data_IF_711660617917
#
_entry.id   IF_711660617917
#
_cell.length_a   1.000
_cell.length_b   1.000
_cell.length_c   1.000
_cell.angle_alpha   90.00
_cell.angle_beta   90.00
_cell.angle_gamma   90.00
#
_symmetry.space_group_name_H-M   'P 1'
#
loop_
_entity.id
_entity.type
_entity.pdbx_description
1 polymer ?
#
# COMPACT_ATOMS: atom_id res chain seq x y z
N UNK A 1 22.54 16.05 -12.31
CA UNK A 1 21.40 15.64 -13.29
C UNK A 1 21.09 13.73 -12.75
N UNK A 2 20.47 12.91 -12.01
CA UNK A 2 20.26 11.75 -11.59
C UNK A 2 19.82 11.19 -12.66
N UNK A 3 20.59 10.16 -13.19
CA UNK A 3 20.66 9.21 -14.53
C UNK A 3 19.62 8.04 -14.16
N UNK A 4 18.54 7.77 -14.87
CA UNK A 4 17.42 6.82 -13.98
C UNK A 4 18.47 5.48 -14.40
N UNK A 5 17.58 4.84 -13.40
CA UNK A 5 17.89 3.18 -13.34
C UNK A 5 17.57 2.45 -15.12
N UNK A 6 18.96 1.94 -15.62
CA UNK A 6 19.38 1.31 -16.78
C UNK A 6 18.46 0.37 -16.79
N UNK A 7 18.82 -0.91 -16.20
CA UNK A 7 18.01 -2.08 -15.96
C UNK A 7 18.08 -2.96 -14.64
N UNK A 8 16.99 -3.74 -14.49
CA UNK A 8 16.74 -4.68 -13.53
C UNK A 8 17.28 -6.17 -14.08
N UNK A 9 18.44 -6.79 -12.79
CA UNK A 9 18.01 -8.14 -13.43
C UNK A 9 17.74 -8.98 -12.10
N UNK A 10 17.77 -10.36 -12.40
CA UNK A 10 17.34 -10.98 -11.15
C UNK A 10 18.23 -12.34 -10.95
N UNK A 11 19.15 -12.51 -9.82
CA UNK A 11 20.21 -13.77 -9.64
C UNK A 11 18.81 -14.87 -9.17
N UNK A 12 18.51 -15.89 -9.93
CA UNK A 12 18.13 -16.90 -9.58
C UNK A 12 18.54 -17.98 -7.99
N UNK A 13 19.57 -17.99 -8.16
CA UNK A 13 21.16 -18.34 -6.95
C UNK A 13 20.52 -17.87 -5.82
N UNK A 14 20.62 -16.98 -5.65
CA UNK A 14 20.15 -15.75 -4.24
C UNK A 14 18.96 -15.50 -4.23
N UNK A 15 18.08 -15.68 -5.12
CA UNK A 15 17.08 -15.24 -4.81
C UNK A 15 16.90 -13.74 -4.80
N UNK A 16 17.75 -12.90 -5.12
CA UNK A 16 17.89 -11.98 -5.30
C UNK A 16 17.85 -10.58 -6.44
N UNK A 17 17.03 -9.30 -6.50
CA UNK A 17 16.93 -8.47 -7.58
C UNK A 17 18.00 -7.52 -7.13
N UNK A 18 18.61 -6.97 -8.09
CA UNK A 18 19.53 -5.91 -8.46
C UNK A 18 19.20 -5.11 -9.65
N UNK A 19 19.46 -3.76 -9.60
CA UNK A 19 18.93 -2.32 -9.85
C UNK A 19 20.22 -1.92 -10.33
N UNK A 20 20.72 -1.80 -11.96
CA UNK A 20 21.73 -0.76 -12.16
C UNK A 20 21.76 0.50 -12.70
N UNK A 21 22.88 1.68 -12.75
CA UNK A 21 22.41 2.63 -13.48
C UNK A 21 24.45 2.37 -14.40
N UNK A 22 25.04 3.27 -14.68
CA UNK A 22 26.26 3.81 -15.52
C UNK A 22 26.93 3.13 -14.18
N UNK A 23 27.38 3.61 -13.13
CA UNK A 23 28.53 3.61 -12.31
C UNK A 23 27.93 3.18 -11.02
N UNK A 24 26.76 1.97 -10.90
CA UNK A 24 26.53 1.75 -9.58
C UNK A 24 25.57 0.48 -9.69
N UNK A 25 25.57 -0.34 -7.94
CA UNK A 25 24.53 -1.82 -8.27
C UNK A 25 23.81 -1.16 -7.19
N UNK A 26 22.67 -1.53 -7.11
CA UNK A 26 21.75 -1.73 -5.94
C UNK A 26 21.29 -2.78 -5.80
N UNK A 27 21.24 -3.21 -4.62
CA UNK A 27 20.36 -4.07 -4.16
C UNK A 27 19.36 -4.18 -3.55
N UNK A 28 17.83 -4.66 -4.99
CA UNK A 28 16.45 -4.82 -4.06
C UNK A 28 16.44 -5.81 -3.19
N UNK A 29 16.01 -5.12 -2.13
CA UNK A 29 15.13 -5.56 -1.05
C UNK A 29 14.02 -6.06 -0.30
N UNK A 30 13.16 -6.98 -0.81
CA UNK A 30 11.82 -6.84 -0.20
C UNK A 30 11.46 -6.81 1.10
N UNK A 31 11.57 -6.11 1.86
CA UNK A 31 11.80 -5.50 3.34
C UNK A 31 9.87 -5.36 3.76
N UNK A 32 9.63 -6.40 4.30
CA UNK A 32 7.98 -6.16 4.55
C UNK A 32 6.68 -6.18 3.65
N UNK A 33 6.94 -6.44 2.43
CA UNK A 33 6.23 -6.50 1.09
C UNK A 33 4.23 -5.78 1.89
N UNK A 34 4.41 -6.84 2.97
CA UNK A 34 2.54 -6.39 3.19
C UNK A 34 2.43 -4.96 4.74
N UNK A 35 3.76 -4.21 4.60
CA UNK A 35 3.65 -3.47 5.47
C UNK A 35 2.67 -2.61 4.96
N UNK A 36 2.70 -2.10 3.86
CA UNK A 36 1.64 -0.92 3.07
C UNK A 36 0.83 -1.21 2.21
N UNK A 37 0.40 -2.88 2.28
CA UNK A 37 -0.65 -3.17 1.16
C UNK A 37 -1.85 -3.08 1.43
N UNK A 38 -2.40 -2.53 3.06
CA UNK A 38 -3.73 -1.45 3.46
C UNK A 38 -3.84 -0.66 2.52
N UNK A 39 -2.69 0.17 1.98
CA UNK A 39 -2.49 1.58 1.34
C UNK A 39 -2.99 0.82 -0.47
N UNK A 40 -2.78 0.29 -0.59
CA UNK A 40 -2.76 -0.39 -2.24
C UNK A 40 -4.69 -0.69 -2.12
N UNK A 41 -4.50 -1.57 -1.18
CA UNK A 41 -6.43 -2.01 -1.38
C UNK A 41 -6.97 -0.94 -1.37
N UNK A 42 -6.84 -0.17 -0.35
CA UNK A 42 -7.68 1.67 0.21
C UNK A 42 -7.54 1.86 -0.80
N UNK A 43 -6.84 2.26 -2.05
CA UNK A 43 -6.70 3.36 -3.57
C UNK A 43 -8.06 2.31 -3.97
N UNK A 44 -7.63 1.13 -4.59
CA UNK A 44 -8.32 0.13 -5.32
C UNK A 44 -9.87 0.03 -4.20
N UNK A 45 -10.23 0.73 -3.41
CA UNK A 45 -11.58 0.82 -2.57
C UNK A 45 -12.02 -0.31 -2.16
N UNK A 46 -10.71 -1.11 -1.70
CA UNK A 46 -11.19 -3.02 -1.44
C UNK A 46 -10.95 -2.82 0.26
N UNK A 47 -12.07 -2.45 0.86
CA UNK A 47 -11.95 -1.91 2.54
C UNK A 47 -12.01 -3.09 2.77
N UNK A 48 -12.31 -4.44 3.00
CA UNK A 48 -12.37 -5.41 3.49
C UNK A 48 -11.10 -5.96 3.77
N UNK A 49 -10.39 -5.93 2.32
CA UNK A 49 -8.82 -6.57 2.48
C UNK A 49 -7.85 -5.39 2.90
N UNK A 50 -8.40 -3.94 2.79
CA UNK A 50 -7.32 -3.40 3.53
C UNK A 50 -7.52 -3.01 4.83
N UNK A 51 -8.54 -3.87 5.48
CA UNK A 51 -8.95 -4.06 7.26
C UNK A 51 -7.92 -5.22 7.51
N UNK A 52 -7.84 -6.13 6.68
CA UNK A 52 -7.45 -7.33 6.69
C UNK A 52 -5.87 -7.41 6.93
N UNK A 53 -5.06 -6.21 6.34
CA UNK A 53 -3.96 -6.10 5.85
C UNK A 53 -3.57 -5.15 6.76
N UNK A 54 -4.13 -4.11 7.78
CA UNK A 54 -3.60 -3.35 8.96
C UNK A 54 -3.61 -4.00 10.10
N UNK A 55 -2.14 -3.63 10.20
CA UNK A 55 -1.64 -3.91 11.35
C UNK A 55 -1.87 -3.39 13.12
N UNK A 56 -2.17 -2.41 12.55
CA UNK A 56 -2.45 -1.22 13.73
C UNK A 56 -3.22 -0.68 13.36
N UNK A 57 -4.08 -0.21 14.69
CA UNK A 57 -5.52 0.48 15.39
C UNK A 57 -5.52 1.46 14.31
N UNK A 58 -4.60 2.45 14.27
CA UNK A 58 -4.14 3.83 13.12
C UNK A 58 -4.49 3.56 11.93
N UNK A 59 -3.74 2.85 10.94
CA UNK A 59 -4.25 2.14 9.96
C UNK A 59 -5.65 1.69 9.92
N UNK A 60 -6.34 1.47 10.53
CA UNK A 60 -7.65 0.51 10.45
C UNK A 60 -8.57 1.51 10.96
N UNK A 61 -8.53 2.76 11.70
CA UNK A 61 -9.36 4.32 11.74
C UNK A 61 -9.17 4.95 10.41
N UNK A 62 -8.04 4.90 9.35
CA UNK A 62 -7.62 5.56 8.45
C UNK A 62 -8.60 4.94 7.12
N UNK A 63 -8.88 3.39 7.12
CA UNK A 63 -9.69 2.48 6.30
C UNK A 63 -10.53 2.74 6.61
N UNK A 64 -11.33 3.18 7.82
CA UNK A 64 -12.76 3.80 8.13
C UNK A 64 -13.31 4.54 7.62
N UNK A 65 -12.23 6.16 8.07
CA UNK A 65 -12.12 7.10 7.62
C UNK A 65 -12.51 7.33 6.36
N UNK A 66 -11.89 6.81 5.15
CA UNK A 66 -12.00 6.76 3.85
C UNK A 66 -13.79 6.11 3.60
N UNK A 67 -13.79 4.91 4.06
CA UNK A 67 -15.37 4.43 3.87
C UNK A 67 -16.44 5.17 4.13
N UNK A 68 -16.15 6.09 5.20
CA UNK A 68 -17.15 6.82 6.00
C UNK A 68 -17.34 7.72 4.77
N UNK A 69 -16.56 8.30 4.36
CA UNK A 69 -16.11 9.53 3.36
C UNK A 69 -16.79 9.09 1.88
N UNK A 70 -16.57 7.83 1.59
CA UNK A 70 -17.03 7.53 0.14
C UNK A 70 -18.49 6.86 0.54
N UNK A 71 -19.27 6.71 1.62
CA UNK A 71 -20.75 6.44 2.11
C UNK A 71 -21.25 7.83 1.88
N UNK A 72 -20.25 9.08 2.68
CA UNK A 72 -21.15 10.16 2.46
C UNK A 72 -21.14 10.74 1.26
N UNK A 73 -20.55 10.42 0.28
CA UNK A 73 -20.36 10.95 -1.20
C UNK A 73 -21.47 10.43 -1.96
N UNK A 74 -21.63 9.06 -1.66
CA UNK A 74 -22.77 8.22 -2.15
C UNK A 74 -24.01 8.46 -1.42
N UNK A 75 -24.11 9.82 -0.57
CA UNK A 75 -25.74 10.47 0.45
C UNK A 75 -25.65 9.76 1.73
N UNK A 76 -25.34 8.27 1.93
CA UNK A 76 -25.44 7.04 2.26
C UNK A 76 -25.33 7.73 4.14
N UNK A 77 -25.64 8.59 4.90
CA UNK A 77 -25.05 9.03 5.87
C UNK A 77 -25.38 8.18 6.69
N UNK A 78 -26.27 7.47 6.87
CA UNK A 78 -26.28 6.44 8.36
C UNK A 78 -25.27 5.16 7.74
N UNK A 79 -25.25 4.87 7.14
CA UNK A 79 -23.48 4.16 7.00
C UNK A 79 -22.50 4.69 7.06
N UNK A 80 -22.24 6.31 6.78
CA UNK A 80 -21.09 6.68 7.08
C UNK A 80 -20.56 7.10 8.48
N UNK A 81 -21.59 7.49 9.40
CA UNK A 81 -21.43 7.57 10.76
C UNK A 81 -21.52 6.37 11.33
N UNK A 82 -22.26 5.50 10.85
CA UNK A 82 -21.41 3.80 11.59
C UNK A 82 -20.07 4.10 11.53
N UNK A 83 -19.41 4.43 10.60
CA UNK A 83 -18.16 4.34 10.40
C UNK A 83 -17.13 5.04 11.19
N UNK A 84 -17.48 6.74 11.31
CA UNK A 84 -16.82 7.58 12.13
C UNK A 84 -17.05 7.48 13.62
N UNK A 85 -17.75 6.77 13.88
CA UNK A 85 -17.69 6.12 15.46
C UNK A 85 -17.50 4.62 15.57
N UNK A 86 -16.56 4.26 14.81
CA UNK A 86 -15.59 3.17 14.76
C UNK A 86 -14.48 3.61 15.62
#
# INVERSE_FOLDING_TARGET
MSRGIIGLCSDASAGLFYAYDQNSIFQVSVNDEGRDMWKVHLDLKEYAAALANCRDPLQRDQVYLAQAEAAFSAKDFLRAASFYGR
#
